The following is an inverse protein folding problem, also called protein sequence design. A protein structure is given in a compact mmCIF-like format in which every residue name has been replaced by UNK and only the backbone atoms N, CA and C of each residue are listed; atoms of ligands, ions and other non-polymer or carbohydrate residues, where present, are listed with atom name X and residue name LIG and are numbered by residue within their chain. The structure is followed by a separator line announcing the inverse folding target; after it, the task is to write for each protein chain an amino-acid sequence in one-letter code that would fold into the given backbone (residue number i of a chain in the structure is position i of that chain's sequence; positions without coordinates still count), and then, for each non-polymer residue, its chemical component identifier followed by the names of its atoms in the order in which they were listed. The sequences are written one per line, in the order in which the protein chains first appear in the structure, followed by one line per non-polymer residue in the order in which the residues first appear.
data_IF_163630304930
#
_entry.id   IF_163630304930
#
_cell.length_a   1.000
_cell.length_b   1.000
_cell.length_c   1.000
_cell.angle_alpha   90.00
_cell.angle_beta   90.00
_cell.angle_gamma   90.00
#
_symmetry.space_group_name_H-M   'P 1'
#
loop_
_entity.id
_entity.type
_entity.pdbx_description
1 polymer ?
#
# COMPACT_ATOMS: atom_id res chain seq x y z
N UNK A 1 10.90 -18.23 22.25
CA UNK A 1 10.57 -17.01 23.08
C UNK A 1 11.88 -16.23 23.34
N UNK A 2 11.45 -14.77 22.55
CA UNK A 2 12.55 -13.50 22.70
C UNK A 2 12.40 -13.09 24.36
N UNK A 3 13.50 -12.98 25.24
CA UNK A 3 12.86 -12.91 26.81
C UNK A 3 12.67 -11.09 26.53
N UNK A 4 11.68 -10.90 26.85
CA UNK A 4 11.49 -9.34 26.95
C UNK A 4 12.35 -8.07 27.54
N UNK A 5 13.04 -8.33 28.42
CA UNK A 5 14.27 -6.98 28.82
C UNK A 5 15.39 -7.12 27.80
N UNK A 6 15.37 -8.36 26.88
CA UNK A 6 17.08 -7.93 25.94
C UNK A 6 16.92 -6.83 25.10
N UNK A 7 15.39 -6.63 24.52
CA UNK A 7 15.10 -5.65 23.14
C UNK A 7 15.43 -3.91 24.09
N UNK A 8 16.82 -3.66 23.39
CA UNK A 8 17.00 -2.10 23.64
C UNK A 8 16.28 -0.92 22.59
N UNK A 9 14.71 -1.19 22.96
CA UNK A 9 13.84 0.34 22.46
C UNK A 9 14.48 1.37 21.79
N UNK A 10 15.51 1.85 22.46
CA UNK A 10 15.78 3.00 21.91
C UNK A 10 16.73 2.86 21.08
N UNK A 11 17.48 2.01 21.02
CA UNK A 11 18.38 1.90 19.59
C UNK A 11 17.68 1.62 18.65
N UNK A 12 16.70 0.90 18.54
CA UNK A 12 15.28 0.23 17.38
C UNK A 12 14.72 1.34 16.93
N UNK A 13 14.79 2.56 18.32
CA UNK A 13 13.69 3.76 17.85
C UNK A 13 14.80 4.64 16.76
N UNK A 14 15.66 4.72 16.98
CA UNK A 14 16.71 5.53 16.70
C UNK A 14 17.27 5.42 15.03
N UNK A 15 17.61 3.89 15.15
CA UNK A 15 17.80 3.13 13.99
C UNK A 15 16.53 3.52 12.49
N UNK A 16 15.40 3.07 13.51
CA UNK A 16 14.50 3.56 12.64
C UNK A 16 14.56 5.00 12.26
N UNK A 17 14.48 5.94 12.64
CA UNK A 17 14.83 7.91 12.71
C UNK A 17 15.70 7.80 11.98
N UNK A 18 17.06 6.84 11.88
CA UNK A 18 17.91 7.33 10.58
C UNK A 18 17.77 6.49 9.64
N UNK A 19 17.03 5.29 9.39
CA UNK A 19 16.46 5.04 7.74
C UNK A 19 15.07 5.75 7.26
N UNK A 20 14.59 6.64 8.12
CA UNK A 20 13.31 6.91 7.86
C UNK A 20 12.00 5.68 7.88
N UNK A 21 12.23 5.15 8.92
CA UNK A 21 11.06 3.77 8.82
C UNK A 21 10.63 4.05 10.18
N UNK A 22 10.62 5.22 11.31
CA UNK A 22 9.88 6.02 12.04
C UNK A 22 8.38 5.08 11.67
N UNK A 23 7.97 5.63 10.88
CA UNK A 23 6.71 5.35 10.52
C UNK A 23 5.92 4.22 10.50
N UNK A 24 6.77 3.33 9.47
CA UNK A 24 6.76 1.88 9.59
C UNK A 24 6.18 0.93 10.92
N UNK A 25 7.72 1.28 11.67
CA UNK A 25 7.93 1.17 12.97
C UNK A 25 6.60 0.80 13.97
N UNK A 26 6.13 2.26 13.80
CA UNK A 26 4.57 2.44 14.67
C UNK A 26 3.53 2.35 13.57
N UNK A 27 3.44 2.07 13.14
CA UNK A 27 2.35 0.94 12.15
C UNK A 27 2.56 -0.15 12.19
N UNK A 28 3.22 -1.04 12.44
CA UNK A 28 3.97 -2.54 12.89
C UNK A 28 3.21 -2.67 14.29
N UNK A 29 3.59 -2.01 15.26
CA UNK A 29 3.31 -1.73 16.41
C UNK A 29 1.75 -1.56 17.26
N UNK A 30 0.86 -1.01 16.55
CA UNK A 30 -0.07 -0.52 16.17
C UNK A 30 -0.93 -1.56 15.89
N UNK A 31 -0.43 -2.01 13.95
CA UNK A 31 -0.84 -3.68 13.99
C UNK A 31 -0.56 -4.86 15.08
N UNK A 32 0.39 -5.01 15.42
CA UNK A 32 0.73 -5.75 15.96
C UNK A 32 -0.19 -6.49 17.64
N UNK A 33 -0.68 -4.71 18.28
CA UNK A 33 -1.28 -4.72 19.11
C UNK A 33 -2.96 -4.34 19.19
N UNK A 34 -3.34 -4.20 17.81
CA UNK A 34 -4.50 -4.49 17.54
C UNK A 34 -4.99 -5.80 16.60
N UNK A 35 -4.24 -6.58 16.33
CA UNK A 35 -4.33 -8.51 16.04
C UNK A 35 -3.65 -9.07 17.21
N UNK A 36 -2.68 -8.65 17.80
CA UNK A 36 -2.60 -9.91 18.92
C UNK A 36 -2.69 -9.23 20.19
N UNK A 37 -2.95 -8.14 20.52
CA UNK A 37 -3.25 -7.63 21.92
C UNK A 37 -1.92 -7.22 22.20
N UNK A 38 -0.97 -7.17 21.97
CA UNK A 38 0.60 -7.12 22.74
C UNK A 38 0.93 -5.45 22.92
N UNK A 39 0.95 -5.13 24.09
CA UNK A 39 1.27 -4.11 25.08
C UNK A 39 1.40 -2.91 24.42
N UNK A 40 1.09 -2.03 23.74
CA UNK A 40 1.68 -0.81 23.04
C UNK A 40 2.41 -0.17 24.56
N UNK A 41 3.58 0.07 24.08
CA UNK A 41 4.61 0.99 24.88
C UNK A 41 4.26 2.68 24.57
N UNK A 42 3.67 3.41 25.63
CA UNK A 42 3.40 4.44 25.39
C UNK A 42 4.79 5.42 25.02
N UNK A 43 5.69 5.24 25.78
CA UNK A 43 6.49 5.73 25.72
C UNK A 43 7.42 6.41 23.92
N UNK A 44 6.71 5.23 23.20
CA UNK A 44 7.20 5.27 22.08
C UNK A 44 6.22 6.14 21.56
N UNK A 45 5.11 6.25 21.53
CA UNK A 45 4.05 6.56 21.01
C UNK A 45 4.44 8.33 21.09
N UNK A 46 4.46 8.35 22.15
CA UNK A 46 4.92 9.55 22.59
C UNK A 46 5.80 10.35 21.35
N UNK A 47 7.12 9.85 21.16
CA UNK A 47 7.79 10.16 20.59
C UNK A 47 7.71 10.31 19.14
N UNK A 48 6.83 9.73 18.84
CA UNK A 48 6.97 9.95 17.08
C UNK A 48 5.81 10.52 16.78
N UNK A 49 6.18 11.47 15.80
CA UNK A 49 5.63 12.74 15.08
C UNK A 49 4.42 11.77 14.45
N UNK A 50 4.58 11.21 13.70
CA UNK A 50 4.36 10.11 12.42
C UNK A 50 2.55 9.25 13.25
N UNK A 51 3.02 9.28 14.64
CA UNK A 51 1.83 8.69 15.40
C UNK A 51 0.25 8.64 14.52
N UNK A 52 -0.12 9.66 14.66
CA UNK A 52 -1.61 10.01 14.14
C UNK A 52 -2.12 9.04 12.46
N UNK A 53 -0.72 9.04 11.93
CA UNK A 53 -0.92 8.76 10.73
C UNK A 53 -0.79 6.90 10.33
N UNK A 54 0.36 6.85 11.11
CA UNK A 54 0.93 5.11 11.59
C UNK A 54 -0.67 4.40 11.72
N UNK A 55 -1.57 5.10 12.99
CA UNK A 55 -2.89 4.58 13.41
C UNK A 55 -4.02 3.94 12.71
N UNK A 56 -3.44 5.90 11.50
CA UNK A 56 -4.93 5.82 10.47
C UNK A 56 -4.48 5.12 9.32
N UNK A 57 -3.26 4.15 8.80
CA UNK A 57 -2.99 3.46 7.92
C UNK A 57 -2.83 2.37 8.48
N UNK A 58 -3.00 2.00 10.13
CA UNK A 58 -3.48 0.26 10.39
C UNK A 58 -4.57 0.09 10.72
N UNK A 59 -5.44 0.66 11.37
CA UNK A 59 -6.83 1.25 10.88
C UNK A 59 -7.65 0.64 9.48
N UNK A 60 -6.78 1.12 9.00
CA UNK A 60 -7.04 1.03 7.29
C UNK A 60 -6.32 -0.96 6.88
N UNK A 61 -5.63 -0.79 7.17
CA UNK A 61 -4.63 -2.40 7.10
C UNK A 61 -5.88 -3.70 7.39
N UNK A 62 -6.25 -3.25 8.83
CA UNK A 62 -7.29 -4.41 9.55
C UNK A 62 -7.94 -5.22 8.80
N UNK A 63 -9.12 -4.14 8.20
CA UNK A 63 -10.12 -5.39 6.78
C UNK A 63 -9.50 -6.39 5.99
N UNK A 64 -7.84 -6.25 5.63
CA UNK A 64 -7.68 -7.17 4.82
C UNK A 64 -6.80 -8.24 5.24
N UNK A 65 -6.82 -8.00 6.57
CA UNK A 65 -5.97 -9.55 7.61
C UNK A 65 -7.54 -10.13 8.07
N UNK A 66 -8.88 -9.25 8.10
CA UNK A 66 -9.92 -10.17 8.64
C UNK A 66 -10.73 -10.55 7.52
N UNK A 67 -10.78 -10.28 5.60
CA UNK A 67 -11.71 -9.98 4.89
C UNK A 67 -10.92 -12.13 4.69
N UNK A 68 -11.75 -13.09 5.04
CA UNK A 68 -12.07 -14.21 4.34
C UNK A 68 -11.69 -14.16 2.94
N UNK A 69 -10.98 -15.75 2.09
CA UNK A 69 -11.16 -15.81 0.54
C UNK A 69 -12.10 -15.66 0.22
N UNK A 70 -13.76 -16.06 0.63
CA UNK A 70 -15.08 -16.09 0.48
C UNK A 70 -15.10 -14.56 0.11
N UNK A 71 -14.74 -13.32 0.98
CA UNK A 71 -15.06 -11.98 0.86
C UNK A 71 -14.17 -11.49 -0.19
N UNK A 72 -13.01 -11.92 -0.43
CA UNK A 72 -12.17 -11.38 -1.68
C UNK A 72 -13.16 -11.32 -3.04
N UNK A 73 -14.08 -12.07 -3.40
CA UNK A 73 -14.57 -12.47 -4.27
C UNK A 73 -15.65 -11.24 -4.28
N UNK A 74 -16.45 -11.07 -3.51
CA UNK A 74 -18.04 -10.37 -2.97
C UNK A 74 -17.51 -8.50 -3.18
N UNK A 75 -16.08 -8.46 -2.84
CA UNK A 75 -15.93 -7.06 -2.47
C UNK A 75 -14.30 -6.83 -3.18
N UNK A 76 -14.26 -7.49 -4.30
CA UNK A 76 -13.09 -7.46 -4.92
C UNK A 76 -13.07 -5.39 -5.28
N UNK A 77 -13.88 -5.29 -6.03
CA UNK A 77 -13.61 -4.02 -6.35
C UNK A 77 -13.34 -2.99 -5.43
N UNK A 78 -14.11 -2.81 -3.96
CA UNK A 78 -13.92 -2.15 -2.86
C UNK A 78 -12.31 -2.08 -2.17
N UNK A 79 -12.39 -3.55 -1.72
CA UNK A 79 -11.08 -3.90 -1.38
C UNK A 79 -9.61 -3.66 -2.27
N UNK A 80 -10.08 -3.74 -3.84
CA UNK A 80 -9.13 -2.73 -4.73
C UNK A 80 -8.50 -1.62 -4.45
N UNK A 81 -9.89 -0.75 -4.58
CA UNK A 81 -9.58 1.04 -4.07
C UNK A 81 -9.54 0.77 -3.04
N UNK A 82 -9.38 0.67 -1.89
CA UNK A 82 -8.78 0.67 -0.32
C UNK A 82 -7.46 0.08 -0.49
N UNK A 83 -6.70 -0.81 -1.22
CA UNK A 83 -5.47 -1.11 -1.65
C UNK A 83 -4.84 0.00 -1.80
N UNK A 84 -5.17 0.60 -3.37
CA UNK A 84 -4.63 2.18 -4.20
C UNK A 84 -4.47 2.82 -2.92
N UNK A 85 -5.89 3.32 -2.15
CA UNK A 85 -5.66 4.15 -0.62
C UNK A 85 -4.70 4.09 -0.12
N UNK A 86 -4.28 3.11 0.49
CA UNK A 86 -3.46 2.67 1.35
C UNK A 86 -1.95 2.90 0.71
N UNK A 87 -1.47 2.23 -0.47
CA UNK A 87 -0.73 2.59 -1.34
C UNK A 87 -0.03 3.69 -1.44
N UNK A 88 -1.35 4.77 -1.71
CA UNK A 88 -0.85 6.14 -1.90
C UNK A 88 -0.62 6.86 -0.66
N UNK A 89 -1.52 6.52 0.49
CA UNK A 89 -1.25 7.26 1.65
C UNK A 89 0.02 6.58 2.47
N UNK A 90 0.56 5.35 2.01
CA UNK A 90 1.87 4.98 2.81
C UNK A 90 2.99 5.67 2.37
N UNK A 91 2.64 6.68 1.28
CA UNK A 91 3.98 7.19 0.24
C UNK A 91 4.18 8.93 0.99
N UNK A 92 4.76 9.17 1.68
CA UNK A 92 4.37 10.27 2.21
C UNK A 92 5.46 11.57 0.91
N UNK A 93 6.05 11.25 0.60
CA UNK A 93 7.00 12.04 -0.19
C UNK A 93 6.35 12.23 -1.77
N UNK A 94 6.34 13.59 -2.27
CA UNK A 94 5.59 14.18 -3.27
C UNK A 94 6.11 13.03 -4.35
N UNK A 95 7.55 12.44 -4.54
CA UNK A 95 8.01 12.32 -5.39
C UNK A 95 7.73 10.58 -5.60
N UNK A 96 7.70 10.32 -4.71
CA UNK A 96 7.40 8.87 -4.23
C UNK A 96 5.51 8.47 -4.41
N UNK A 97 4.83 9.69 -4.56
CA UNK A 97 3.29 9.57 -4.74
C UNK A 97 3.16 9.80 -6.39
N UNK A 98 4.17 10.73 -6.68
CA UNK A 98 4.33 10.77 -8.22
C UNK A 98 4.81 9.49 -8.86
N UNK A 99 5.76 8.93 -8.48
CA UNK A 99 6.04 7.71 -9.06
C UNK A 99 5.18 6.71 -8.85
N UNK A 100 4.36 6.62 -7.68
CA UNK A 100 3.36 5.25 -8.01
C UNK A 100 2.57 5.73 -8.62
N UNK A 101 1.68 7.15 -9.13
CA UNK A 101 0.19 7.57 -10.53
C UNK A 101 1.00 7.16 -11.31
N UNK A 102 2.35 7.37 -11.68
CA UNK A 102 3.17 6.90 -12.77
C UNK A 102 3.15 5.45 -13.13
N UNK A 103 3.88 4.73 -11.78
CA UNK A 103 3.44 3.23 -12.23
C UNK A 103 2.52 2.64 -12.47
N UNK A 104 1.04 3.28 -11.96
CA UNK A 104 -0.07 2.87 -12.40
C UNK A 104 -0.96 3.26 -13.64
N UNK A 105 -0.10 4.47 -14.47
CA UNK A 105 -0.56 4.79 -14.98
C UNK A 105 0.67 3.93 -16.99
N UNK A 106 1.93 3.71 -16.48
CA UNK A 106 2.84 2.73 -16.94
C UNK A 106 1.65 1.17 -17.21
N UNK A 107 2.48 1.21 -18.98
CA UNK A 107 1.61 -0.38 -19.56
C UNK A 107 1.99 -1.37 -18.75
N UNK A 108 2.22 -2.51 -18.10
CA UNK A 108 2.10 -3.77 -17.59
C UNK A 108 2.67 -4.33 -18.36
N UNK A 109 3.46 -5.14 -18.36
CA UNK A 109 4.60 -6.44 -19.44
C UNK A 109 3.51 -6.67 -20.33
N UNK A 110 2.42 -7.48 -19.58
CA UNK A 110 1.70 -8.15 -20.40
C UNK A 110 0.81 -7.54 -21.35
N UNK A 111 0.48 -6.46 -21.11
CA UNK A 111 -0.06 -5.48 -22.20
C UNK A 111 1.09 -4.78 -23.36
N UNK A 112 1.82 -4.80 -22.69
CA UNK A 112 2.97 -4.76 -24.17
C UNK A 112 2.81 -6.37 -24.75
N UNK A 113 2.96 -7.14 -24.82
CA UNK A 113 2.90 -8.51 -25.20
C UNK A 113 1.62 -8.85 -25.94
N UNK A 114 0.42 -8.07 -25.63
CA UNK A 114 -0.86 -8.38 -26.28
C UNK A 114 -0.72 -7.40 -27.15
N UNK A 115 -0.04 -6.29 -27.88
CA UNK A 115 -0.13 -5.77 -29.14
C UNK A 115 1.22 -5.64 -29.93
N UNK A 116 1.00 -6.74 -31.03
CA UNK A 116 2.11 -6.70 -31.74
C UNK A 116 1.98 -5.37 -32.81
N UNK A 117 2.74 -4.31 -32.57
CA UNK A 117 2.83 -3.26 -32.63
C UNK A 117 4.31 -2.82 -33.30
N UNK A 118 5.06 -2.79 -34.43
CA UNK A 118 6.37 -2.50 -34.61
C UNK A 118 6.98 -1.47 -33.84
N UNK A 119 7.90 -1.64 -33.61
CA UNK A 119 8.63 -0.19 -32.49
C UNK A 119 8.98 1.27 -32.80
N UNK A 120 8.57 1.23 -34.29
CA UNK A 120 8.30 2.76 -35.24
C UNK A 120 7.16 3.02 -34.61
N UNK A 121 6.10 2.61 -33.96
CA UNK A 121 4.96 3.03 -34.08
C UNK A 121 4.05 2.51 -32.81
N UNK A 122 5.32 2.29 -32.06
CA UNK A 122 4.87 2.05 -30.30
C UNK A 122 3.69 3.26 -29.76
N UNK A 123 4.61 4.72 -30.08
CA UNK A 123 3.98 5.60 -29.42
C UNK A 123 2.39 5.69 -29.60
N UNK A 124 1.50 4.96 -31.17
CA UNK A 124 -0.10 4.87 -31.59
C UNK A 124 -0.32 4.30 -30.11
N UNK A 125 0.50 2.94 -29.60
CA UNK A 125 -0.22 2.72 -27.91
C UNK A 125 -0.80 3.36 -26.76
N UNK A 126 0.00 4.40 -26.58
CA UNK A 126 -0.69 5.41 -26.12
C UNK A 126 -2.09 6.18 -26.28
N UNK A 127 -2.44 6.16 -27.71
CA UNK A 127 -3.13 6.81 -27.99
C UNK A 127 -4.63 6.40 -27.64
N UNK A 128 -4.57 4.40 -28.02
CA UNK A 128 -5.27 3.73 -28.13
C UNK A 128 -5.76 3.34 -26.72
N UNK A 129 -4.91 3.47 -25.71
CA UNK A 129 -4.99 2.92 -25.01
C UNK A 129 -6.06 3.25 -23.67
N UNK A 130 -6.08 5.05 -23.82
CA UNK A 130 -7.55 5.44 -23.18
C UNK A 130 -9.03 4.94 -23.96
N UNK A 131 -8.83 4.10 -24.80
CA UNK A 131 -9.84 3.53 -25.35
C UNK A 131 -9.91 2.22 -24.93
N UNK A 132 -9.01 1.57 -25.03
CA UNK A 132 -9.46 0.13 -24.45
C UNK A 132 -9.40 -0.02 -23.08
N UNK A 133 -8.84 0.90 -22.08
CA UNK A 133 -9.01 1.38 -21.10
C UNK A 133 -10.81 1.05 -20.51
N UNK A 134 -11.35 2.13 -21.36
CA UNK A 134 -12.76 2.69 -21.56
C UNK A 134 -13.78 1.06 -21.98
N UNK A 135 -13.13 0.44 -22.72
CA UNK A 135 -14.06 -0.80 -22.95
C UNK A 135 -13.61 -1.73 -22.01
N UNK A 136 -12.30 -2.16 -21.58
CA UNK A 136 -12.58 -3.24 -19.98
C UNK A 136 -13.79 -2.66 -19.68
N UNK A 137 -13.55 -1.16 -18.81
CA UNK A 137 -14.58 -0.77 -18.13
C UNK A 137 -16.12 -0.74 -18.08
N UNK A 138 -16.83 -0.74 -19.61
CA UNK A 138 -17.75 -0.90 -20.29
C UNK A 138 -17.96 -2.50 -19.93
N UNK A 139 -17.17 -3.11 -20.15
CA UNK A 139 -17.38 -5.00 -20.70
C UNK A 139 -17.56 -5.14 -19.06
N UNK A 140 -16.85 -4.77 -17.87
CA UNK A 140 -16.78 -5.26 -16.47
C UNK A 140 -18.64 -4.80 -16.00
N UNK A 141 -19.12 -4.17 -16.61
CA UNK A 141 -21.03 -3.56 -15.73
C UNK A 141 -22.18 -4.27 -17.03
N UNK A 142 -21.84 -4.89 -17.73
CA UNK A 142 -21.87 -5.84 -18.63
C UNK A 142 -22.55 -7.19 -18.08
N UNK A 143 -21.54 -7.82 -16.69
CA UNK A 143 -21.78 -8.80 -16.46
C UNK A 143 -22.24 -8.47 -14.70
#
# INVERSE_FOLDING_TARGET
MIKENKLNWNYIVDESKKRNYEYTLAQALVLCNALYGTPLRTDFLQQTKSLKLAVKLSKRCIPFFESTDEEEEKYGHHLFLKTKEYGLMWRHDAKKKRSYFLFHITPSTNEFTAYKIPDRFFFLYYFIRPYNLLKRALRRKTK
#
